data_IF_371813063520
#
_entry.id   IF_371813063520
#
_cell.length_a   1.000
_cell.length_b   1.000
_cell.length_c   1.000
_cell.angle_alpha   90.00
_cell.angle_beta   90.00
_cell.angle_gamma   90.00
#
_symmetry.space_group_name_H-M   'P 1'
#
loop_
_entity.id
_entity.type
_entity.pdbx_description
1 polymer ?
#
# COMPACT_ATOMS: atom_id res chain seq x y z
N UNK A 1 -8.11 3.34 9.54
CA UNK A 1 -8.04 2.03 9.16
C UNK A 1 -9.03 2.69 7.74
N UNK A 2 -10.67 2.98 8.20
CA UNK A 2 -11.44 2.96 6.92
C UNK A 2 -11.51 3.88 6.11
N UNK A 3 -11.17 5.39 6.87
CA UNK A 3 -10.44 6.62 5.79
C UNK A 3 -9.40 6.30 4.64
N UNK A 4 -8.43 5.81 5.37
CA UNK A 4 -7.39 5.16 3.89
C UNK A 4 -7.85 4.26 2.27
N UNK A 5 -8.84 3.26 3.14
CA UNK A 5 -9.56 2.79 2.50
C UNK A 5 -10.32 3.33 1.31
N UNK A 6 -11.05 4.11 1.80
CA UNK A 6 -12.12 4.99 0.89
C UNK A 6 -11.81 5.81 -0.16
N UNK A 7 -10.21 6.73 0.60
CA UNK A 7 -9.01 7.04 -0.55
C UNK A 7 -8.81 6.16 -1.11
N UNK A 8 -8.39 4.94 -1.32
CA UNK A 8 -7.50 4.09 -1.96
C UNK A 8 -8.53 3.85 -3.55
N UNK A 9 -10.17 3.07 -2.41
CA UNK A 9 -11.21 2.98 -3.58
C UNK A 9 -11.61 4.29 -4.73
N UNK A 10 -11.24 5.63 -3.86
CA UNK A 10 -11.33 6.29 -5.27
C UNK A 10 -10.23 7.02 -5.89
N UNK A 11 -9.03 6.61 -5.61
CA UNK A 11 -7.73 6.85 -6.62
C UNK A 11 -7.74 5.46 -7.83
N UNK A 12 -8.47 4.16 -7.08
CA UNK A 12 -8.16 2.95 -8.01
C UNK A 12 -9.93 2.79 -7.90
N UNK A 13 -10.84 3.10 -8.23
CA UNK A 13 -11.92 2.11 -8.37
C UNK A 13 -11.90 0.68 -9.31
N UNK A 14 -12.89 0.14 -8.16
CA UNK A 14 -13.07 -1.48 -8.44
C UNK A 14 -13.76 -1.37 -9.57
N UNK A 15 -13.16 -2.37 -10.81
CA UNK A 15 -13.69 -1.81 -12.41
C UNK A 15 -14.91 -2.16 -12.83
N UNK A 16 -16.21 -1.50 -11.87
CA UNK A 16 -17.45 -1.70 -12.18
C UNK A 16 -17.84 -0.78 -13.37
N UNK A 17 -16.46 0.21 -13.68
CA UNK A 17 -16.86 1.12 -14.84
C UNK A 17 -16.62 0.54 -15.90
N UNK A 18 -15.45 -0.25 -15.81
CA UNK A 18 -15.26 -1.06 -17.08
C UNK A 18 -15.94 -2.43 -17.60
N UNK A 19 -16.75 -3.03 -16.89
CA UNK A 19 -17.70 -3.82 -16.66
C UNK A 19 -19.01 -3.33 -17.65
N UNK A 20 -19.38 -2.15 -17.13
CA UNK A 20 -20.50 -1.47 -17.95
C UNK A 20 -20.03 -0.72 -18.92
N UNK A 21 -18.84 -0.60 -19.24
CA UNK A 21 -18.68 -0.15 -20.89
C UNK A 21 -18.25 -1.07 -21.68
N UNK A 22 -17.76 -2.33 -21.12
CA UNK A 22 -17.77 -3.65 -22.13
C UNK A 22 -19.16 -4.16 -22.15
N UNK A 23 -20.00 -4.08 -21.13
CA UNK A 23 -21.42 -4.35 -21.40
C UNK A 23 -22.07 -3.70 -22.31
N UNK A 24 -22.38 -2.51 -22.57
CA UNK A 24 -22.14 -1.36 -23.30
C UNK A 24 -21.80 -1.87 -24.99
N UNK A 25 -21.10 -2.38 -24.58
CA UNK A 25 -20.77 -2.41 -26.82
C UNK A 25 -20.60 -3.62 -27.28
N UNK A 26 -21.43 -4.86 -26.40
CA UNK A 26 -21.43 -6.01 -26.44
C UNK A 26 -22.98 -6.09 -27.49
N UNK A 27 -23.40 -6.93 -28.63
CA UNK A 27 -24.89 -7.13 -29.28
C UNK A 27 -25.66 -7.27 -28.38
N UNK A 28 -27.05 -7.11 -28.79
CA UNK A 28 -28.10 -7.30 -27.63
C UNK A 28 -28.46 -8.28 -27.15
N UNK A 29 -28.00 -9.66 -28.09
CA UNK A 29 -28.44 -11.13 -28.10
C UNK A 29 -27.51 -11.50 -27.06
N UNK A 30 -26.58 -10.97 -27.11
CA UNK A 30 -25.03 -11.55 -26.02
C UNK A 30 -26.16 -11.04 -24.20
N UNK A 31 -25.98 -9.69 -24.13
CA UNK A 31 -26.58 -9.10 -23.56
C UNK A 31 -28.38 -9.49 -22.32
N UNK A 32 -29.07 -9.90 -23.21
CA UNK A 32 -30.24 -10.66 -22.75
C UNK A 32 -29.30 -11.91 -21.92
N UNK A 33 -28.92 -12.77 -22.23
CA UNK A 33 -28.58 -14.04 -22.36
C UNK A 33 -27.68 -14.23 -21.07
N UNK A 34 -26.28 -13.13 -21.07
CA UNK A 34 -25.51 -12.80 -19.65
C UNK A 34 -26.71 -12.01 -18.15
N UNK A 35 -27.60 -11.41 -18.70
CA UNK A 35 -28.44 -10.92 -17.61
C UNK A 35 -29.58 -12.20 -17.20
N UNK A 36 -30.09 -13.38 -18.00
CA UNK A 36 -30.66 -13.78 -17.75
C UNK A 36 -29.87 -14.81 -16.71
N UNK A 37 -27.92 -15.77 -17.38
CA UNK A 37 -27.32 -16.37 -16.43
C UNK A 37 -27.11 -15.48 -15.22
N UNK A 38 -26.77 -14.29 -14.61
CA UNK A 38 -26.62 -13.61 -13.37
C UNK A 38 -28.08 -13.70 -12.85
N UNK A 39 -29.27 -13.27 -13.14
CA UNK A 39 -30.87 -13.39 -12.46
C UNK A 39 -30.49 -14.80 -11.83
N UNK A 40 -30.01 -15.97 -12.73
CA UNK A 40 -30.47 -17.16 -12.43
C UNK A 40 -29.69 -17.93 -11.69
N UNK A 41 -28.06 -17.09 -11.41
CA UNK A 41 -26.94 -17.25 -10.45
C UNK A 41 -27.14 -16.65 -8.53
N UNK A 42 -28.02 -15.50 -8.88
CA UNK A 42 -28.13 -14.54 -7.74
C UNK A 42 -29.65 -15.38 -7.17
N UNK A 43 -30.62 -15.38 -8.07
CA UNK A 43 -31.76 -16.31 -7.52
C UNK A 43 -31.27 -18.30 -6.91
N UNK A 44 -29.92 -18.49 -7.00
CA UNK A 44 -29.93 -19.61 -6.85
C UNK A 44 -28.87 -19.43 -5.52
N UNK A 45 -28.63 -18.21 -5.56
CA UNK A 45 -27.40 -17.63 -4.09
C UNK A 45 -28.56 -17.37 -3.29
N UNK A 46 -29.90 -16.91 -3.42
CA UNK A 46 -30.90 -16.60 -2.82
C UNK A 46 -31.41 -17.36 -1.94
N UNK A 47 -32.02 -18.65 -2.82
CA UNK A 47 -32.48 -20.13 -2.04
C UNK A 47 -31.65 -20.30 -1.45
N UNK A 48 -30.17 -20.65 -1.60
CA UNK A 48 -29.38 -21.52 -1.12
C UNK A 48 -29.41 -20.56 0.30
N UNK A 49 -28.97 -19.37 0.47
CA UNK A 49 -29.51 -18.55 1.50
C UNK A 49 -30.87 -18.89 2.57
N UNK A 50 -32.02 -18.72 1.99
CA UNK A 50 -33.01 -18.46 3.11
C UNK A 50 -32.97 -20.64 3.42
N UNK A 51 -32.78 -21.74 2.85
CA UNK A 51 -32.60 -22.81 2.94
C UNK A 51 -31.72 -23.01 4.24
N UNK A 52 -30.60 -22.22 4.50
CA UNK A 52 -29.78 -22.25 5.58
C UNK A 52 -29.86 -21.88 6.07
N UNK A 53 -31.20 -20.79 6.24
CA UNK A 53 -31.32 -20.01 7.16
C UNK A 53 -32.25 -20.81 7.84
N UNK A 54 -33.54 -21.70 7.40
CA UNK A 54 -34.52 -21.99 7.78
C UNK A 54 -34.37 -23.29 8.25
N UNK A 55 -33.19 -24.45 7.93
CA UNK A 55 -32.05 -25.22 8.72
C UNK A 55 -31.46 -24.97 10.51
N UNK A 56 -31.50 -23.48 10.28
CA UNK A 56 -30.83 -23.57 11.71
C UNK A 56 -32.06 -22.90 12.49
N UNK A 57 -33.15 -22.68 11.75
CA UNK A 57 -34.13 -22.22 12.55
C UNK A 57 -35.10 -23.56 13.61
N UNK A 58 -34.91 -24.55 13.04
CA UNK A 58 -36.00 -25.95 13.98
C UNK A 58 -35.12 -27.00 14.45
N UNK A 59 -33.56 -26.49 14.92
CA UNK A 59 -32.80 -27.50 15.48
C UNK A 59 -32.72 -26.43 17.08
N UNK A 60 -33.97 -26.39 17.61
CA UNK A 60 -33.68 -25.51 18.98
C UNK A 60 -35.10 -25.18 20.16
N UNK A 61 -36.03 -26.00 20.30
CA UNK A 61 -37.12 -26.21 20.99
C UNK A 61 -36.46 -26.60 22.31
N UNK A 62 -35.67 -26.13 23.01
CA UNK A 62 -36.34 -25.92 24.78
C UNK A 62 -35.31 -25.16 25.45
N UNK A 63 -35.62 -24.28 26.26
CA UNK A 63 -35.39 -23.43 27.19
C UNK A 63 -34.19 -22.12 27.53
N UNK A 64 -35.04 -21.08 27.77
CA UNK A 64 -34.64 -19.88 28.84
C UNK A 64 -33.39 -19.08 28.30
N UNK A 65 -33.48 -17.80 27.94
CA UNK A 65 -32.56 -16.51 27.93
C UNK A 65 -32.61 -15.89 26.95
N UNK A 66 -33.63 -14.36 27.08
CA UNK A 66 -33.72 -13.66 26.29
C UNK A 66 -32.68 -12.57 25.93
N UNK A 67 -31.78 -13.38 24.70
CA UNK A 67 -30.65 -12.48 23.94
C UNK A 67 -31.12 -11.90 22.78
N UNK A 68 -31.51 -10.58 22.79
CA UNK A 68 -31.49 -9.94 21.44
C UNK A 68 -30.58 -10.74 21.21
N UNK A 69 -30.75 -11.27 19.49
CA UNK A 69 -29.67 -11.64 18.94
C UNK A 69 -29.37 -10.61 18.08
N UNK A 70 -27.77 -10.08 17.97
CA UNK A 70 -27.35 -9.17 17.07
C UNK A 70 -27.71 -9.20 16.02
N UNK A 71 -28.43 -7.91 15.18
CA UNK A 71 -28.43 -7.67 13.98
C UNK A 71 -27.28 -8.57 12.48
N UNK A 72 -28.08 -9.43 12.33
CA UNK A 72 -27.34 -10.39 11.25
C UNK A 72 -26.40 -9.02 10.64
N UNK A 73 -25.61 -9.24 10.06
CA UNK A 73 -25.26 -7.92 9.03
C UNK A 73 -25.27 -8.39 7.52
N UNK A 74 -25.77 -7.39 7.23
CA UNK A 74 -26.48 -7.47 5.73
C UNK A 74 -25.32 -7.58 4.66
N UNK A 75 -24.06 -7.09 5.32
CA UNK A 75 -22.93 -7.10 4.02
C UNK A 75 -22.10 -8.22 4.84
N UNK A 76 -21.72 -9.17 5.20
CA UNK A 76 -21.04 -9.67 5.68
C UNK A 76 -19.83 -10.04 5.14
N UNK A 77 -19.47 -9.95 3.75
CA UNK A 77 -18.90 -10.37 3.06
C UNK A 77 -17.85 -8.54 2.75
N UNK A 78 -18.56 -7.51 2.74
CA UNK A 78 -18.24 -6.21 2.95
C UNK A 78 -18.69 -5.51 1.20
N UNK A 79 -19.07 -6.61 0.60
CA UNK A 79 -19.34 -6.39 -1.22
C UNK A 79 -20.35 -4.87 -0.99
N UNK A 80 -21.18 -4.34 -0.80
CA UNK A 80 -21.41 -3.16 -0.47
C UNK A 80 -21.10 -1.92 -0.12
N UNK A 81 -20.02 -2.16 0.69
CA UNK A 81 -19.47 -1.21 0.90
C UNK A 81 -18.24 -1.09 0.22
N UNK A 82 -17.82 -1.95 -0.71
CA UNK A 82 -17.20 -1.50 -2.08
C UNK A 82 -17.17 -1.11 -3.31
N UNK A 83 -18.77 -0.84 -3.21
CA UNK A 83 -19.79 -0.19 -4.43
C UNK A 83 -20.33 0.79 -3.57
N UNK A 84 -19.55 1.32 -3.11
CA UNK A 84 -20.20 2.97 -2.17
C UNK A 84 -19.97 3.87 -3.54
N UNK A 85 -21.10 4.49 -3.81
CA UNK A 85 -21.13 5.54 -4.89
C UNK A 85 -20.39 6.40 -4.80
N UNK A 86 -20.12 7.30 -3.81
CA UNK A 86 -19.32 8.56 -3.20
C UNK A 86 -18.22 8.00 -2.03
N UNK A 87 -16.90 7.24 -2.45
CA UNK A 87 -16.24 6.75 -1.43
C UNK A 87 -15.58 8.08 -0.14
N UNK A 88 -15.19 9.03 -0.96
CA UNK A 88 -15.18 10.41 -1.08
C UNK A 88 -15.93 11.17 0.52
N UNK A 89 -17.19 11.43 0.15
CA UNK A 89 -18.30 11.84 1.12
C UNK A 89 -18.39 10.56 2.40
N UNK A 90 -18.22 9.10 1.90
CA UNK A 90 -17.89 8.77 3.33
C UNK A 90 -16.57 8.77 4.05
N UNK A 91 -15.57 9.11 3.19
CA UNK A 91 -14.76 9.34 3.80
C UNK A 91 -14.51 10.48 4.68
N UNK A 92 -15.67 11.75 4.87
CA UNK A 92 -15.96 12.53 4.89
C UNK A 92 -16.42 12.99 6.30
N UNK A 93 -17.15 11.79 6.30
CA UNK A 93 -18.01 11.55 7.84
C UNK A 93 -17.01 10.65 8.84
N UNK A 94 -16.22 10.10 8.24
CA UNK A 94 -15.10 9.77 9.30
C UNK A 94 -13.94 11.18 9.53
N UNK A 95 -13.53 11.58 8.60
CA UNK A 95 -12.51 12.96 8.95
C UNK A 95 -13.20 14.17 9.83
N UNK A 96 -14.44 14.11 10.26
CA UNK A 96 -15.60 14.80 11.02
C UNK A 96 -15.04 14.53 12.33
N UNK A 97 -15.48 12.96 12.47
CA UNK A 97 -15.07 12.61 13.68
C UNK A 97 -13.71 12.29 14.37
N UNK A 98 -12.74 12.44 13.62
CA UNK A 98 -11.56 12.19 13.82
C UNK A 98 -10.99 14.05 14.34
N UNK A 99 -11.65 14.81 13.41
CA UNK A 99 -11.35 16.29 13.86
C UNK A 99 -11.90 16.88 14.86
N UNK A 100 -13.34 16.16 15.53
CA UNK A 100 -13.91 16.38 16.57
C UNK A 100 -13.17 15.41 17.69
N UNK A 101 -13.06 14.57 17.52
CA UNK A 101 -12.42 13.66 18.78
C UNK A 101 -11.08 13.74 18.96
N UNK A 102 -9.74 14.29 17.87
CA UNK A 102 -8.41 13.64 17.66
C UNK A 102 -8.21 14.81 16.61
N UNK A 103 -8.26 16.04 16.83
CA UNK A 103 -7.59 17.28 16.36
C UNK A 103 -5.86 17.58 16.90
N UNK A 104 -5.67 16.75 17.99
CA UNK A 104 -4.32 16.67 18.12
C UNK A 104 -2.88 15.79 17.56
N UNK A 105 -3.89 14.83 16.60
CA UNK A 105 -3.03 14.29 15.86
C UNK A 105 -2.88 14.30 14.59
N UNK A 106 -1.53 13.90 14.29
CA UNK A 106 -0.95 14.14 12.49
C UNK A 106 -1.43 13.90 11.96
N UNK A 107 -1.86 12.86 11.62
CA UNK A 107 -2.71 11.71 11.27
C UNK A 107 -3.83 12.04 10.32
N UNK A 108 -4.58 12.52 11.39
CA UNK A 108 -5.73 13.23 11.38
C UNK A 108 -5.61 13.93 10.21
N UNK A 109 -5.07 15.60 10.31
CA UNK A 109 -4.42 16.78 9.49
C UNK A 109 -3.96 16.15 8.28
N UNK A 110 -3.19 14.70 8.02
CA UNK A 110 -2.65 14.45 6.82
C UNK A 110 -4.05 13.82 6.10
N UNK A 111 -4.58 13.11 7.16
CA UNK A 111 -6.08 12.40 6.35
C UNK A 111 -7.25 14.09 5.49
N UNK A 112 -6.94 14.65 6.57
CA UNK A 112 -7.97 15.95 5.82
C UNK A 112 -7.05 16.59 4.88
N UNK A 113 -5.69 16.96 4.48
CA UNK A 113 -5.17 17.42 3.50
C UNK A 113 -5.69 16.50 2.27
N UNK A 114 -5.36 15.28 2.34
CA UNK A 114 -5.62 14.10 1.26
C UNK A 114 -6.59 13.56 0.74
N UNK A 115 -8.07 13.89 1.41
CA UNK A 115 -9.50 14.27 1.27
C UNK A 115 -9.53 15.53 0.18
N UNK A 116 -9.09 16.45 1.24
CA UNK A 116 -9.62 18.15 0.53
C UNK A 116 -8.74 18.42 -0.59
N UNK A 117 -7.61 17.93 -1.03
CA UNK A 117 -7.07 17.88 -2.21
C UNK A 117 -8.00 16.84 -3.45
N UNK A 118 -8.13 15.43 -2.89
CA UNK A 118 -9.07 15.15 -3.92
C UNK A 118 -10.32 16.11 -4.24
N UNK A 119 -10.88 16.29 -3.34
CA UNK A 119 -12.08 17.07 -3.56
C UNK A 119 -11.87 18.57 -3.65
N UNK A 120 -10.72 18.84 -4.39
CA UNK A 120 -10.18 20.30 -5.18
C UNK A 120 -10.90 21.53 -4.23
N UNK A 121 -11.07 21.01 -2.73
CA UNK A 121 -11.32 22.07 -1.40
C UNK A 121 -10.17 22.83 -1.23
N UNK A 122 -9.25 23.60 -2.23
CA UNK A 122 -8.17 24.38 -1.71
C UNK A 122 -7.75 24.57 -0.21
N UNK A 123 -8.97 25.67 0.08
CA UNK A 123 -8.73 26.13 1.37
C UNK A 123 -8.61 25.95 2.86
N UNK A 124 -9.83 24.39 2.17
CA UNK A 124 -9.49 23.36 3.76
C UNK A 124 -8.32 22.73 3.77
N UNK A 125 -8.19 22.41 2.30
CA UNK A 125 -6.35 21.47 2.65
C UNK A 125 -5.34 22.83 2.55
N UNK A 126 -5.47 23.70 2.72
CA UNK A 126 -4.39 24.64 3.14
C UNK A 126 -4.64 25.46 4.88
N UNK A 127 -5.92 25.12 5.37
CA UNK A 127 -6.32 24.78 6.66
C UNK A 127 -5.91 23.38 7.71
N UNK A 128 -5.85 22.42 7.10
CA UNK A 128 -5.39 21.33 7.72
C UNK A 128 -3.42 21.49 7.30
N UNK A 129 -2.82 21.74 6.06
CA UNK A 129 -1.68 22.07 6.28
C UNK A 129 -1.41 23.05 7.48
N UNK A 130 -1.87 24.50 7.66
CA UNK A 130 -1.63 25.16 8.50
C UNK A 130 -1.53 24.32 10.14
N UNK A 131 -2.79 23.12 9.97
CA UNK A 131 -2.47 22.53 11.41
C UNK A 131 -1.09 21.88 11.45
N UNK A 132 -0.84 20.91 10.47
CA UNK A 132 0.00 19.99 10.03
C UNK A 132 1.32 20.73 10.17
N UNK A 133 1.62 21.72 10.65
CA UNK A 133 2.97 22.55 10.58
C UNK A 133 2.80 23.24 12.16
N UNK A 134 1.67 23.47 12.73
CA UNK A 134 1.63 23.68 14.20
C UNK A 134 1.80 22.23 14.79
N UNK A 135 1.23 21.45 14.17
CA UNK A 135 1.67 19.89 15.09
C UNK A 135 3.53 19.43 15.31
N UNK A 136 3.81 19.63 14.01
CA UNK A 136 5.23 18.98 13.95
C UNK A 136 5.52 19.56 12.29
N UNK A 137 6.37 20.38 12.26
CA UNK A 137 7.03 21.31 11.16
C UNK A 137 8.44 20.06 10.15
N UNK A 138 8.61 19.26 11.06
CA UNK A 138 9.66 18.33 10.77
C UNK A 138 9.38 16.92 10.52
N UNK A 139 7.87 17.03 10.57
CA UNK A 139 7.67 15.80 9.76
C UNK A 139 7.74 15.33 8.47
N UNK A 140 8.37 14.34 8.33
CA UNK A 140 8.48 14.06 6.59
C UNK A 140 6.95 14.16 5.49
N UNK A 141 6.35 13.74 6.16
CA UNK A 141 4.53 13.89 5.50
C UNK A 141 3.80 15.00 5.80
N UNK A 142 4.21 15.52 6.10
CA UNK A 142 4.00 17.70 6.65
C UNK A 142 4.62 17.89 5.45
N UNK A 143 6.27 18.04 5.54
CA UNK A 143 6.89 18.23 4.62
C UNK A 143 6.62 18.55 3.23
N UNK A 144 6.29 16.60 2.88
CA UNK A 144 5.32 16.63 1.44
C UNK A 144 4.03 17.28 1.26
N UNK A 145 3.59 16.86 1.91
CA UNK A 145 1.54 17.86 1.93
C UNK A 145 2.29 19.73 1.48
N UNK A 146 3.30 20.28 1.82
CA UNK A 146 3.54 21.48 2.07
C UNK A 146 4.15 21.64 0.70
N UNK A 147 5.39 20.76 0.06
CA UNK A 147 5.46 21.43 -1.15
C UNK A 147 4.21 20.64 -2.46
N UNK A 148 4.18 19.72 -2.20
CA UNK A 148 2.92 19.37 -2.62
C UNK A 148 1.26 19.83 -3.21
N UNK A 149 1.34 20.80 -2.06
CA UNK A 149 0.20 21.83 -2.17
C UNK A 149 0.63 22.75 -2.83
N UNK A 150 1.94 23.30 -2.59
CA UNK A 150 2.20 24.19 -3.17
C UNK A 150 2.34 24.46 -4.62
N UNK A 151 3.36 23.07 -5.38
CA UNK A 151 3.41 22.88 -6.46
C UNK A 151 1.71 22.88 -6.96
N UNK A 152 1.00 21.93 -6.66
CA UNK A 152 0.00 21.30 -7.36
C UNK A 152 -0.94 23.22 -7.48
N UNK A 153 -0.73 23.57 -6.69
CA UNK A 153 -1.47 25.07 -6.82
C UNK A 153 -0.86 25.86 -7.76
N UNK A 154 0.11 25.84 -7.75
CA UNK A 154 0.82 26.82 -9.27
C UNK A 154 0.58 26.21 -10.28
N UNK A 155 1.03 24.43 -10.55
CA UNK A 155 0.48 23.69 -11.64
C UNK A 155 -0.92 24.13 -12.14
N UNK A 156 -2.33 24.45 -11.44
CA UNK A 156 -3.63 25.09 -12.23
C UNK A 156 -3.22 25.69 -13.09
N UNK A 157 -4.49 25.57 -14.00
CA UNK A 157 -4.38 26.37 -14.99
C UNK A 157 -5.14 28.34 -13.94
N UNK A 158 -4.92 29.58 -14.73
CA UNK A 158 -4.97 30.47 -14.81
C UNK A 158 -6.38 31.07 -13.76
N UNK A 159 -6.65 31.34 -12.90
CA UNK A 159 -8.08 31.55 -12.17
C UNK A 159 -8.70 32.50 -13.88
N UNK A 160 -9.54 31.61 -13.88
CA UNK A 160 -10.88 32.08 -15.02
C UNK A 160 -11.90 32.92 -14.23
N UNK A 161 -12.53 32.57 -12.45
CA UNK A 161 -13.69 33.36 -12.21
C UNK A 161 -12.72 33.93 -10.88
N UNK A 162 -13.41 35.10 -10.21
CA UNK A 162 -13.32 35.73 -9.39
C UNK A 162 -12.93 35.17 -8.15
N UNK A 163 -13.50 34.27 -7.75
CA UNK A 163 -13.37 33.33 -6.81
C UNK A 163 -12.13 33.08 -7.03
N UNK A 164 -11.72 32.35 -7.77
CA UNK A 164 -10.33 31.66 -7.93
C UNK A 164 -9.35 32.09 -7.57
N UNK A 165 -9.51 33.68 -8.15
CA UNK A 165 -8.39 35.04 -7.61
C UNK A 165 -8.77 34.95 -6.50
N UNK A 166 -9.25 35.05 -5.70
CA UNK A 166 -9.70 35.65 -4.46
C UNK A 166 -8.84 34.06 -3.45
N UNK A 167 -9.15 33.16 -3.76
CA UNK A 167 -8.52 31.56 -3.45
C UNK A 167 -7.31 31.75 -3.33
N UNK A 168 -6.25 32.28 -4.66
CA UNK A 168 -4.77 32.54 -5.07
C UNK A 168 -4.65 33.51 -4.16
N UNK A 169 -4.87 34.68 -4.14
CA UNK A 169 -4.33 35.60 -3.27
C UNK A 169 -4.54 35.68 -1.90
N UNK A 170 -5.83 34.80 -1.24
CA UNK A 170 -5.35 34.29 -0.05
C UNK A 170 -3.63 33.03 0.19
N UNK A 171 -4.11 32.46 -0.65
CA UNK A 171 -2.75 31.14 -0.95
C UNK A 171 -1.69 32.27 -1.35
N UNK A 172 -1.85 33.22 -1.49
CA UNK A 172 -0.32 34.07 -2.44
C UNK A 172 0.09 34.78 -0.67
N UNK A 173 -0.81 34.97 0.18
CA UNK A 173 -0.53 35.93 1.47
C UNK A 173 -0.50 35.07 2.31
N UNK A 174 -0.61 33.90 2.72
CA UNK A 174 -0.44 33.03 3.47
C UNK A 174 0.58 32.37 3.37
N UNK A 175 1.58 32.43 1.98
CA UNK A 175 2.74 31.41 2.00
C UNK A 175 3.48 31.77 2.81
N UNK A 176 4.02 33.32 2.69
CA UNK A 176 5.25 33.96 4.00
C UNK A 176 5.17 33.21 5.54
N UNK A 177 3.75 33.17 5.44
CA UNK A 177 3.49 32.34 7.22
C UNK A 177 4.33 31.19 7.39
N UNK A 178 4.88 30.29 6.33
CA UNK A 178 5.29 28.80 5.81
C UNK A 178 6.65 29.17 6.35
N UNK A 179 7.72 29.08 7.56
CA UNK A 179 8.45 29.72 7.71
C UNK A 179 10.18 28.58 6.83
N UNK A 180 9.39 26.94 6.71
CA UNK A 180 10.00 26.90 5.25
C UNK A 180 9.99 27.22 3.66
N UNK A 181 9.31 27.98 3.64
CA UNK A 181 8.62 28.86 2.40
C UNK A 181 9.00 30.22 2.16
N UNK A 182 9.11 30.88 3.46
CA UNK A 182 9.72 31.79 3.65
C UNK A 182 11.06 32.45 2.96
N UNK A 183 10.65 33.33 1.50
CA UNK A 183 11.52 33.81 0.36
C UNK A 183 12.27 32.49 0.01
N UNK A 184 11.76 31.47 -0.26
CA UNK A 184 12.15 29.97 -0.64
C UNK A 184 11.54 29.00 -2.05
N UNK A 185 12.07 29.02 -3.09
CA UNK A 185 11.53 28.35 -3.98
C UNK A 185 11.43 26.99 -3.32
N UNK A 186 10.07 26.31 -4.10
CA UNK A 186 10.20 24.84 -3.37
C UNK A 186 11.70 23.75 -3.69
N UNK A 187 12.22 24.03 -4.45
CA UNK A 187 13.18 23.37 -4.26
C UNK A 187 14.27 23.72 -3.74
N UNK A 188 14.74 25.07 -3.40
CA UNK A 188 15.41 25.53 -2.19
C UNK A 188 14.94 24.92 -0.85
N UNK A 189 13.60 24.82 -0.78
CA UNK A 189 13.43 24.49 0.30
C UNK A 189 13.54 23.09 1.24
N UNK A 190 13.22 22.12 0.04
CA UNK A 190 13.20 20.52 -0.10
C UNK A 190 15.02 20.70 -0.03
N UNK A 191 16.02 21.32 -0.58
CA UNK A 191 16.66 20.96 -0.24
C UNK A 191 17.62 21.16 1.05
N UNK A 192 17.16 22.37 1.75
CA UNK A 192 17.50 22.83 3.21
C UNK A 192 16.90 21.86 4.20
N UNK A 193 15.53 21.06 3.53
CA UNK A 193 15.21 19.78 4.84
C UNK A 193 15.84 18.77 4.35
N UNK A 194 16.29 18.41 3.66
CA UNK A 194 17.84 17.57 3.50
C UNK A 194 18.91 17.76 4.20
N UNK A 195 18.95 18.85 4.14
CA UNK A 195 20.73 18.81 4.69
C UNK A 195 20.02 19.18 6.62
N UNK A 196 18.89 19.67 6.94
CA UNK A 196 18.50 19.37 8.09
C UNK A 196 18.23 18.32 8.98
N UNK A 197 17.80 16.82 7.73
CA UNK A 197 17.67 15.69 7.94
C UNK A 197 18.64 14.53 7.31
N UNK A 198 19.64 14.70 7.58
CA UNK A 198 20.70 14.04 6.18
C UNK A 198 20.73 12.19 6.82
N UNK A 199 20.51 12.09 8.00
CA UNK A 199 20.10 11.02 8.38
C UNK A 199 19.05 9.81 8.61
N UNK A 200 18.19 11.05 8.41
CA UNK A 200 16.86 9.87 8.56
C UNK A 200 16.27 9.34 6.86
N UNK A 201 16.13 8.82 6.90
CA UNK A 201 15.78 7.45 6.01
C UNK A 201 13.92 7.75 5.52
N UNK A 202 13.42 8.46 6.32
CA UNK A 202 12.02 8.99 5.87
C UNK A 202 11.89 10.29 5.40
N UNK A 203 12.89 11.38 6.19
CA UNK A 203 13.09 12.32 5.65
C UNK A 203 13.85 12.50 4.17
N UNK A 204 15.00 11.60 3.91
CA UNK A 204 15.51 11.42 2.84
C UNK A 204 14.13 11.25 1.69
N UNK A 205 13.74 10.13 1.85
CA UNK A 205 12.49 9.43 0.83
C UNK A 205 11.20 10.54 0.60
N UNK A 206 10.98 11.35 1.55
CA UNK A 206 9.99 12.62 1.21
C UNK A 206 10.77 13.16 0.75
N UNK A 207 12.06 13.78 0.96
CA UNK A 207 12.65 14.88 -0.39
C UNK A 207 12.86 14.50 -1.49
N UNK A 208 13.28 12.83 -1.59
CA UNK A 208 13.65 11.95 -2.87
C UNK A 208 12.33 12.23 -3.90
N UNK A 209 11.08 11.95 -3.35
CA UNK A 209 10.05 12.05 -3.82
C UNK A 209 9.58 13.83 -4.33
N UNK A 210 9.86 14.50 -3.67
CA UNK A 210 9.39 16.22 -4.17
C UNK A 210 10.81 16.24 -4.88
N UNK A 211 12.00 16.26 -5.25
CA UNK A 211 12.70 16.19 -6.40
C UNK A 211 11.63 15.69 -7.43
N UNK A 212 11.34 14.28 -7.18
CA UNK A 212 10.68 13.81 -8.70
C UNK A 212 9.54 14.69 -8.98
N UNK A 213 8.88 15.09 -7.73
CA UNK A 213 7.37 15.83 -8.21
C UNK A 213 7.66 17.07 -9.03
N UNK A 214 8.52 17.71 -8.75
CA UNK A 214 9.13 19.12 -8.83
C UNK A 214 10.31 18.87 -10.43
N UNK A 215 10.98 18.20 -10.27
CA UNK A 215 11.79 18.10 -11.45
C UNK A 215 12.12 16.40 -11.95
N UNK A 216 10.64 15.94 -12.84
CA UNK A 216 10.57 14.32 -13.56
C UNK A 216 12.12 14.13 -13.90
N UNK A 217 13.10 14.81 -13.85
CA UNK A 217 13.89 15.07 -15.13
C UNK A 217 15.25 14.12 -14.08
N UNK A 218 14.71 14.39 -12.59
CA UNK A 218 15.37 13.96 -11.59
C UNK A 218 15.19 12.40 -11.01
N UNK A 219 14.89 11.40 -11.85
CA UNK A 219 14.16 10.83 -11.17
C UNK A 219 15.48 9.82 -10.38
N UNK A 220 16.60 9.83 -11.32
CA UNK A 220 17.65 8.99 -11.15
C UNK A 220 18.25 9.45 -10.01
N UNK A 221 18.14 11.00 -9.48
CA UNK A 221 19.23 11.24 -8.68
C UNK A 221 17.78 11.42 -7.25
N UNK A 222 16.66 11.76 -7.30
CA UNK A 222 15.77 11.28 -6.07
C UNK A 222 16.35 9.54 -5.49
N UNK A 223 16.23 8.89 -6.83
CA UNK A 223 16.64 6.92 -6.13
C UNK A 223 18.03 6.75 -6.03
N UNK A 224 18.56 7.29 -5.81
CA UNK A 224 19.92 7.47 -5.41
C UNK A 224 20.20 7.75 -4.20
N UNK A 225 19.18 9.60 -3.56
CA UNK A 225 19.20 9.46 -2.69
C UNK A 225 18.47 9.15 -1.35
N UNK A 226 17.59 7.99 -1.86
CA UNK A 226 17.14 6.95 -0.82
C UNK A 226 18.22 5.79 -0.50
N UNK A 227 18.49 5.21 -2.46
CA UNK A 227 19.49 4.24 -1.75
C UNK A 227 20.93 4.56 -0.84
N UNK A 228 21.33 5.77 -1.23
CA UNK A 228 22.41 5.96 -0.29
C UNK A 228 22.25 6.92 1.01
N UNK A 229 20.73 5.99 1.77
CA UNK A 229 20.36 5.95 3.25
C UNK A 229 21.35 5.51 3.84
N UNK A 230 22.00 6.33 4.71
CA UNK A 230 23.11 5.59 5.54
C UNK A 230 21.71 4.87 6.84
N UNK A 231 22.84 3.36 7.22
CA UNK A 231 21.76 3.14 8.56
C UNK A 231 23.13 2.57 9.56
N UNK A 232 22.80 4.02 10.36
CA UNK A 232 23.61 4.30 11.73
C UNK A 232 23.05 3.31 12.76
N UNK A 233 24.55 2.46 13.04
CA UNK A 233 24.25 1.27 14.36
C UNK A 233 23.66 2.77 15.82
N UNK A 234 22.52 3.00 16.18
CA UNK A 234 22.35 3.32 17.35
C UNK A 234 22.57 2.65 18.35
N UNK A 235 22.93 3.16 19.43
CA UNK A 235 24.04 2.55 20.61
C UNK A 235 22.48 2.47 21.50
N UNK A 236 21.99 1.55 21.33
CA UNK A 236 21.12 1.01 22.34
C UNK A 236 20.93 1.07 23.61
N UNK A 237 20.87 1.77 25.05
CA UNK A 237 20.89 1.10 26.21
C UNK A 237 20.28 0.25 26.51
N UNK A 238 19.90 -0.59 25.69
CA UNK A 238 19.33 -1.96 26.15
C UNK A 238 20.00 -3.53 25.84
N UNK A 239 19.26 -4.53 26.57
CA UNK A 239 20.10 -6.27 26.52
C UNK A 239 20.49 -6.36 24.88
N UNK A 240 20.01 -6.14 24.05
CA UNK A 240 20.36 -6.47 22.32
C UNK A 240 21.11 -5.31 21.92
N UNK A 241 21.75 -4.54 22.28
CA UNK A 241 22.99 -4.20 22.03
C UNK A 241 22.91 -3.04 20.86
N UNK A 242 23.81 -2.64 20.38
CA UNK A 242 23.54 -1.67 19.06
C UNK A 242 22.39 -1.87 17.98
N UNK A 243 21.24 -1.16 18.00
CA UNK A 243 20.58 -1.61 17.02
C UNK A 243 20.09 -0.79 15.31
N UNK A 244 19.64 -1.17 14.20
CA UNK A 244 19.89 -0.42 13.34
C UNK A 244 18.91 0.95 13.53
N UNK A 245 19.48 2.06 13.12
CA UNK A 245 18.20 2.76 12.96
C UNK A 245 17.48 3.09 11.99
N UNK A 246 17.32 1.92 11.14
CA UNK A 246 16.09 1.92 10.22
C UNK A 246 15.07 0.81 10.73
N UNK A 247 13.65 1.04 10.91
CA UNK A 247 13.12 0.71 10.92
C UNK A 247 11.95 -0.19 10.32
N UNK A 248 11.70 -1.69 10.35
CA UNK A 248 11.44 -2.38 9.05
C UNK A 248 9.92 -1.66 8.63
N UNK A 249 9.08 -1.15 9.25
CA UNK A 249 7.81 -0.55 8.78
C UNK A 249 8.26 0.72 7.61
N UNK A 250 9.26 1.43 8.39
CA UNK A 250 9.91 2.39 6.99
C UNK A 250 10.52 1.85 5.72
N UNK A 251 11.53 1.05 5.96
CA UNK A 251 12.08 0.20 4.91
C UNK A 251 10.88 -0.40 3.90
N UNK A 252 9.62 -0.87 4.42
CA UNK A 252 8.82 -1.34 3.23
C UNK A 252 7.78 -0.06 3.39
N UNK A 253 7.94 1.21 3.70
CA UNK A 253 7.26 1.93 3.25
C UNK A 253 8.38 3.06 1.86
N UNK A 254 9.41 2.88 2.15
CA UNK A 254 10.63 3.06 1.26
C UNK A 254 10.10 1.66 -0.28
N UNK A 255 10.25 0.75 -0.03
CA UNK A 255 10.33 0.03 -1.09
C UNK A 255 8.34 0.34 -1.74
N UNK A 256 7.75 0.36 -1.27
CA UNK A 256 6.15 0.68 -1.41
C UNK A 256 6.31 1.84 -2.36
N UNK A 257 7.06 3.28 -2.41
CA UNK A 257 7.45 4.20 -2.99
C UNK A 257 8.21 4.64 -3.77
N UNK A 258 9.09 3.53 -4.16
CA UNK A 258 9.99 3.08 -5.11
C UNK A 258 9.30 2.54 -6.61
N UNK A 259 8.47 1.30 -5.69
CA UNK A 259 7.78 0.24 -6.79
C UNK A 259 6.27 0.93 -7.33
N UNK A 260 5.70 1.88 -6.45
CA UNK A 260 4.33 2.87 -6.91
C UNK A 260 4.22 4.34 -7.22
N UNK A 261 5.21 5.13 -6.59
CA UNK A 261 5.27 6.58 -7.03
C UNK A 261 6.70 6.42 -8.07
N UNK A 262 7.63 5.97 -7.55
CA UNK A 262 9.12 6.21 -8.80
C UNK A 262 8.81 5.20 -9.89
N UNK A 263 7.88 4.33 -10.01
CA UNK A 263 7.67 3.41 -11.27
C UNK A 263 9.33 2.80 -11.46
N UNK A 264 9.85 2.18 -10.58
CA UNK A 264 11.35 1.55 -11.14
C UNK A 264 11.36 0.20 -10.11
N UNK A 265 11.14 -0.68 -10.71
CA UNK A 265 10.86 -1.93 -10.18
C UNK A 265 12.58 -2.45 -9.90
N UNK A 266 13.57 -2.41 -10.91
CA UNK A 266 14.47 -2.49 -10.47
C UNK A 266 15.47 -1.96 -9.33
N UNK A 267 15.20 -0.56 -9.01
CA UNK A 267 15.25 0.36 -7.50
C UNK A 267 14.41 -0.78 -6.62
N UNK A 268 13.43 -1.10 -7.00
CA UNK A 268 12.55 -1.49 -5.46
C UNK A 268 13.29 -2.78 -5.51
N UNK A 269 13.71 -3.34 -6.12
CA UNK A 269 14.35 -4.93 -5.83
C UNK A 269 15.84 -4.83 -5.53
N UNK A 270 16.42 -3.52 -6.06
CA UNK A 270 17.85 -3.34 -5.01
C UNK A 270 18.00 -3.36 -3.47
N UNK A 271 16.29 -2.13 -3.21
CA UNK A 271 16.07 -1.87 -2.07
C UNK A 271 15.77 -2.74 -1.58
N UNK A 272 14.56 -4.00 -1.71
CA UNK A 272 14.71 -4.93 -1.04
C UNK A 272 15.39 -6.13 -0.88
N UNK A 273 16.63 -6.52 -1.81
CA UNK A 273 17.73 -7.26 -1.40
C UNK A 273 18.67 -6.79 -0.68
N UNK A 274 18.82 -5.18 -0.48
CA UNK A 274 19.27 -4.51 0.87
C UNK A 274 18.88 -4.78 2.48
N UNK A 275 16.97 -4.42 2.12
CA UNK A 275 16.65 -4.66 3.73
C UNK A 275 16.71 -5.94 3.68
N UNK A 276 16.74 -6.97 2.98
CA UNK A 276 16.85 -8.12 3.52
C UNK A 276 17.85 -8.96 4.35
N UNK A 277 18.74 -8.56 3.79
CA UNK A 277 20.10 -8.22 5.15
C UNK A 277 19.71 -7.67 6.35
N UNK A 278 18.97 -6.32 6.56
CA UNK A 278 19.36 -5.72 8.01
C UNK A 278 17.60 -6.48 8.21
N UNK A 279 17.06 -7.26 7.74
CA UNK A 279 16.08 -7.62 8.67
C UNK A 279 15.61 -9.21 7.93
N UNK A 280 16.68 -10.27 9.16
CA UNK A 280 16.53 -11.70 8.38
C UNK A 280 15.26 -12.30 8.58
N UNK A 281 14.52 -11.97 9.55
CA UNK A 281 12.80 -12.79 9.46
C UNK A 281 12.01 -12.20 8.84
N UNK A 282 11.84 -10.58 8.37
CA UNK A 282 10.55 -10.11 7.56
C UNK A 282 10.56 -11.61 6.53
N UNK A 283 9.49 -11.26 6.24
CA UNK A 283 8.33 -12.17 5.21
C UNK A 283 8.38 -11.46 4.26
N UNK A 284 8.29 -9.96 4.39
CA UNK A 284 8.01 -8.93 2.96
C UNK A 284 9.27 -9.04 2.40
N UNK A 285 10.55 -8.81 2.61
CA UNK A 285 11.75 -8.78 2.31
C UNK A 285 12.46 -9.96 1.75
N UNK A 286 11.82 -11.28 2.47
CA UNK A 286 12.09 -12.53 2.27
C UNK A 286 13.63 -12.90 2.76
N UNK A 287 13.84 -12.50 4.44
CA UNK A 287 14.90 -12.60 4.64
C UNK A 287 15.37 -14.35 5.34
N UNK A 288 16.94 -13.53 5.02
CA UNK A 288 17.68 -15.32 5.04
C UNK A 288 16.79 -16.42 6.02
N UNK A 289 16.45 -15.96 7.04
CA UNK A 289 15.76 -16.82 8.22
C UNK A 289 14.29 -16.58 8.54
N UNK A 290 13.42 -15.90 7.48
CA UNK A 290 12.11 -15.62 7.30
C UNK A 290 11.47 -17.45 7.30
N UNK A 291 10.23 -17.25 7.45
CA UNK A 291 9.28 -18.32 7.69
C UNK A 291 8.89 -19.16 6.42
N UNK A 292 8.97 -18.30 5.43
CA UNK A 292 9.08 -18.88 4.12
C UNK A 292 10.11 -19.38 3.40
N UNK A 293 11.55 -18.95 3.64
CA UNK A 293 12.93 -19.61 3.15
C UNK A 293 13.51 -21.05 4.44
N UNK A 294 12.62 -20.75 5.58
CA UNK A 294 12.71 -22.44 6.46
C UNK A 294 11.78 -23.34 6.08
N UNK A 295 10.80 -22.73 5.83
CA UNK A 295 9.84 -24.07 5.16
C UNK A 295 10.11 -24.56 3.48
N UNK A 296 10.51 -23.81 2.94
CA UNK A 296 11.40 -24.42 1.72
C UNK A 296 12.88 -25.49 1.95
N UNK A 297 13.26 -25.02 2.71
CA UNK A 297 14.52 -25.67 3.48
C UNK A 297 14.35 -26.98 3.78
N UNK A 298 12.87 -27.28 4.83
CA UNK A 298 12.31 -28.47 5.41
C UNK A 298 11.94 -29.21 4.17
N UNK A 299 11.10 -28.67 3.13
CA UNK A 299 10.51 -29.31 1.62
C UNK A 299 11.56 -30.04 0.80
N UNK A 300 12.68 -29.19 0.72
CA UNK A 300 14.36 -29.66 0.38
C UNK A 300 14.84 -31.11 0.70
N UNK A 301 14.52 -30.73 2.25
CA UNK A 301 14.99 -31.92 2.82
C UNK A 301 14.36 -33.45 2.94
N UNK A 302 13.18 -33.42 3.03
CA UNK A 302 12.03 -34.11 2.89
C UNK A 302 12.35 -34.99 1.26
N UNK A 303 12.21 -33.93 -0.04
CA UNK A 303 12.43 -34.42 -0.84
C UNK A 303 13.88 -35.35 -1.47
N UNK A 304 14.81 -35.23 -0.62
CA UNK A 304 16.33 -36.57 -0.81
C UNK A 304 15.88 -37.16 0.30
N UNK A 305 15.25 -37.42 1.80
CA UNK A 305 15.19 -38.21 2.59
C UNK A 305 14.89 -39.79 1.88
N UNK A 306 13.37 -39.33 0.76
CA UNK A 306 13.03 -40.22 -0.09
C UNK A 306 13.64 -41.01 -1.36
N UNK A 307 15.07 -40.78 -1.42
CA UNK A 307 15.31 -41.61 -2.46
C UNK A 307 16.18 -42.85 -1.78
N UNK A 308 15.14 -43.84 -2.38
CA UNK A 308 15.90 -45.63 -2.01
C UNK A 308 17.21 -45.56 -2.42
N UNK A 309 18.00 -46.65 -1.53
CA UNK A 309 19.18 -46.74 -2.25
C UNK A 309 18.71 -47.92 -2.98
N UNK A 310 19.88 -47.95 -3.96
CA UNK A 310 20.06 -49.07 -5.00
C UNK A 310 20.09 -50.34 -4.74
N UNK A 311 19.33 -51.12 -4.91
CA UNK A 311 19.52 -52.71 -4.53
C UNK A 311 20.61 -53.66 -5.15
N UNK A 312 20.99 -54.34 -4.44
CA UNK A 312 22.17 -55.10 -4.92
C UNK A 312 22.17 -56.14 -5.89
N UNK A 313 23.07 -56.12 -7.32
CA UNK A 313 22.72 -56.84 -8.14
C UNK A 313 23.24 -58.35 -7.78
N UNK A 314 22.39 -59.15 -7.65
CA UNK A 314 22.75 -60.64 -7.66
C UNK A 314 23.21 -61.61 -9.22
N UNK A 315 24.18 -62.15 -8.29
CA UNK A 315 24.66 -63.13 -9.72
C UNK A 315 24.07 -63.96 -10.33
N UNK A 316 23.98 -64.28 -11.66
CA UNK A 316 23.56 -65.09 -12.43
C UNK A 316 24.09 -65.41 -14.07
N UNK A 317 25.07 -66.58 -13.77
CA UNK A 317 24.88 -67.81 -15.45
C UNK A 317 25.72 -66.74 -16.81
N UNK A 318 27.03 -66.94 -17.09
CA UNK A 318 27.54 -67.35 -18.48
C UNK A 318 26.35 -68.90 -19.09
N UNK A 319 27.19 -68.56 -20.18
CA UNK A 319 27.98 -69.08 -21.00
C UNK A 319 28.16 -68.46 -22.50
N UNK A 320 29.11 -69.00 -22.91
CA UNK A 320 29.86 -69.26 -24.57
C UNK A 320 30.90 -68.56 -24.92
N UNK A 321 32.02 -68.60 -25.35
CA UNK A 321 33.62 -68.15 -25.56
C UNK A 321 33.70 -68.84 -27.08
N UNK A 322 34.40 -67.84 -27.87
CA UNK A 322 34.61 -68.39 -29.74
C UNK A 322 35.87 -67.79 -29.76
N UNK A 323 36.70 -68.97 -29.06
CA UNK A 323 38.01 -69.37 -30.32
C UNK A 323 39.22 -68.44 -29.91
N UNK A 324 40.06 -68.78 -29.23
CA UNK A 324 41.32 -68.48 -29.40
C UNK A 324 42.25 -69.36 -30.45
N UNK A 325 43.17 -69.24 -31.08
CA UNK A 325 44.15 -69.83 -31.71
C UNK A 325 44.95 -71.01 -31.43
N UNK A 326 44.97 -71.97 -31.93
CA UNK A 326 46.63 -72.67 -32.37
C UNK A 326 47.08 -73.37 -31.27
N UNK A 327 47.28 -74.83 -30.80
CA UNK A 327 48.67 -75.37 -30.76
C UNK A 327 48.77 -76.75 -29.83
N UNK A 328 48.69 -77.49 -30.97
CA UNK A 328 49.14 -78.61 -30.52
C UNK A 328 48.49 -79.97 -29.62
#
# INVERSE_FOLDING_TARGET
MPLRCYIKLYDAPTKSNEEDDELSKLPASQKKKLRQKQRKAEARAKKEAEVKNEETNVGGVSKSGKKQGKPVDPDPHGEKLLQTEDPLLEAGKYLKLLQKHSSDYLETHLLSFEVNMRKQKILLALQALKQLQRLDAENPDSHRCLLRFFHKVASRPAPATDGEKLILGVIEAERPTFSQLHGKSLVEANTVFLEQHKDSLMHRAAVAELIYCLEPNKKGEAIKLIEESPNNLVSGNGPLGSVSGWKLKDCVAVHKTLGAVFDDNDAALRWKTRCAAYFPYSTYFEGPQCSINAANKDSKQAHTENALPPRPVGVGDAPVDPQALAER
#
